data_IF_749600257087
#
_entry.id   IF_749600257087
#
_cell.length_a   1.000
_cell.length_b   1.000
_cell.length_c   1.000
_cell.angle_alpha   90.00
_cell.angle_beta   90.00
_cell.angle_gamma   90.00
#
_symmetry.space_group_name_H-M   'P 1'
#
loop_
_entity.id
_entity.type
_entity.pdbx_description
1 polymer ?
#
# COMPACT_ATOMS: atom_id res chain seq x y z
N UNK A 1 18.53 -43.45 30.16
CA UNK A 1 19.63 -42.33 30.52
C UNK A 1 19.27 -41.49 29.61
N UNK A 2 18.41 -40.45 28.75
CA UNK A 2 17.66 -40.17 27.79
C UNK A 2 18.72 -38.33 27.55
N UNK A 3 19.89 -38.38 27.26
CA UNK A 3 20.09 -36.76 26.86
C UNK A 3 19.41 -36.30 26.10
N UNK A 4 18.37 -35.14 26.55
CA UNK A 4 18.25 -34.32 25.42
C UNK A 4 19.42 -33.28 24.91
N UNK A 5 19.93 -33.06 24.33
CA UNK A 5 20.80 -32.35 23.45
C UNK A 5 19.83 -31.11 23.24
N UNK A 6 20.34 -29.98 24.11
CA UNK A 6 19.56 -28.44 23.75
C UNK A 6 20.03 -27.88 22.33
N UNK A 7 19.56 -28.22 20.89
CA UNK A 7 20.21 -27.65 19.75
C UNK A 7 19.86 -26.33 20.20
N UNK A 8 21.09 -25.73 19.67
CA UNK A 8 21.44 -24.01 19.44
C UNK A 8 20.53 -23.56 18.33
N UNK A 9 19.34 -23.61 17.94
CA UNK A 9 18.25 -23.96 17.13
C UNK A 9 17.48 -22.19 16.99
N UNK A 10 17.59 -21.82 18.49
CA UNK A 10 17.02 -20.60 18.47
C UNK A 10 17.74 -19.28 18.07
N UNK A 11 18.86 -19.43 18.41
CA UNK A 11 19.82 -18.90 18.27
C UNK A 11 20.66 -18.56 16.45
N UNK A 12 20.30 -19.48 15.74
CA UNK A 12 20.66 -19.56 14.20
C UNK A 12 19.00 -19.63 13.64
N UNK A 13 17.88 -19.85 14.28
CA UNK A 13 16.93 -19.23 13.41
C UNK A 13 16.67 -17.44 13.72
N UNK A 14 17.40 -16.92 14.54
CA UNK A 14 17.16 -15.42 14.49
C UNK A 14 18.33 -14.79 13.72
N UNK A 15 18.95 -15.29 13.75
CA UNK A 15 20.11 -15.12 12.61
C UNK A 15 19.69 -15.15 11.24
N UNK A 16 19.39 -16.25 10.99
CA UNK A 16 18.62 -16.09 9.72
C UNK A 16 17.75 -15.48 9.23
N UNK A 17 16.66 -15.10 10.29
CA UNK A 17 15.36 -14.07 9.94
C UNK A 17 15.99 -12.78 10.02
N UNK A 18 17.10 -12.44 10.73
CA UNK A 18 18.14 -11.38 10.52
C UNK A 18 18.25 -11.05 8.61
N UNK A 19 19.30 -12.48 8.26
CA UNK A 19 19.91 -11.78 7.28
C UNK A 19 18.82 -11.90 6.18
N UNK A 20 17.18 -12.70 5.94
CA UNK A 20 16.49 -12.75 5.67
C UNK A 20 15.67 -11.08 5.26
N UNK A 21 15.54 -10.53 6.66
CA UNK A 21 15.01 -9.22 6.47
C UNK A 21 15.97 -8.21 6.03
N UNK A 22 17.38 -8.08 6.02
CA UNK A 22 17.93 -7.37 5.71
C UNK A 22 18.42 -7.34 4.16
N UNK A 23 18.07 -8.78 3.52
CA UNK A 23 17.68 -9.34 2.15
C UNK A 23 16.65 -8.55 1.29
N UNK A 24 15.15 -9.33 2.29
CA UNK A 24 14.03 -8.42 1.82
C UNK A 24 14.49 -6.56 1.99
N UNK A 25 14.56 -6.44 2.61
CA UNK A 25 15.29 -4.78 2.75
C UNK A 25 15.64 -3.74 1.69
N UNK A 26 17.07 -5.03 0.90
CA UNK A 26 17.78 -4.39 -0.03
C UNK A 26 16.99 -4.46 -1.22
N UNK A 27 16.35 -5.56 -1.63
CA UNK A 27 15.31 -6.09 -2.60
C UNK A 27 14.22 -4.55 -3.02
N UNK A 28 13.96 -4.43 -1.75
CA UNK A 28 12.55 -3.24 -1.82
C UNK A 28 12.93 -1.81 -2.04
N UNK A 29 14.73 -1.75 -2.09
CA UNK A 29 15.45 -0.37 -2.51
C UNK A 29 15.86 -0.02 -3.88
N UNK A 30 16.05 -1.60 -4.75
CA UNK A 30 16.02 -2.02 -5.84
C UNK A 30 14.98 -1.52 -7.17
N UNK A 31 13.31 -1.86 -6.40
CA UNK A 31 12.58 -1.98 -6.86
C UNK A 31 12.45 -0.79 -7.77
N UNK A 32 11.98 -1.30 -8.86
CA UNK A 32 11.71 0.06 -10.32
C UNK A 32 10.53 0.64 -9.70
N UNK A 33 10.81 2.11 -9.78
CA UNK A 33 9.74 3.46 -9.55
C UNK A 33 8.45 2.50 -10.12
N UNK A 34 7.41 2.47 -9.17
CA UNK A 34 6.07 2.00 -9.21
C UNK A 34 5.37 2.99 -10.49
N UNK A 35 5.10 2.59 -11.43
CA UNK A 35 4.44 3.47 -12.65
C UNK A 35 2.98 3.86 -12.33
N UNK A 36 2.50 5.06 -12.27
CA UNK A 36 1.00 5.00 -11.90
C UNK A 36 0.29 4.28 -12.79
N UNK A 37 -1.09 3.94 -12.17
CA UNK A 37 -2.19 3.26 -13.03
C UNK A 37 -2.03 3.26 -14.42
N UNK A 38 -2.61 4.77 -14.59
CA UNK A 38 -3.13 5.91 -15.84
C UNK A 38 -1.96 5.57 -16.66
N UNK A 39 -0.85 5.70 -16.35
CA UNK A 39 0.46 5.36 -17.31
C UNK A 39 0.64 4.56 -17.97
N UNK A 40 0.41 3.42 -17.04
CA UNK A 40 0.44 1.77 -17.51
C UNK A 40 -0.58 1.83 -18.55
N UNK A 41 -1.61 1.91 -18.11
CA UNK A 41 -3.17 2.02 -19.44
C UNK A 41 -2.75 2.81 -20.66
N UNK A 42 -2.13 3.89 -20.42
CA UNK A 42 -1.60 4.49 -21.85
C UNK A 42 -0.58 3.80 -22.40
N UNK A 43 0.69 3.22 -21.83
CA UNK A 43 1.78 2.96 -22.26
C UNK A 43 1.65 1.14 -23.38
N UNK A 44 0.60 0.67 -22.58
CA UNK A 44 0.04 -0.77 -22.66
C UNK A 44 -0.93 -0.69 -24.11
N UNK A 45 -1.75 0.12 -23.62
CA UNK A 45 -3.23 -0.13 -24.19
C UNK A 45 -3.64 1.09 -25.51
N UNK A 46 -2.33 2.00 -25.13
CA UNK A 46 -3.03 3.63 -25.64
C UNK A 46 -4.08 4.05 -25.12
N UNK A 47 -4.52 3.61 -23.85
CA UNK A 47 -6.02 4.20 -23.54
C UNK A 47 -5.43 4.90 -21.89
N UNK A 48 -5.69 6.56 -22.45
CA UNK A 48 -5.91 7.57 -21.59
C UNK A 48 -6.92 7.72 -20.35
N UNK A 49 -7.00 7.40 -19.25
CA UNK A 49 -8.24 7.49 -18.56
C UNK A 49 -8.62 8.91 -18.16
N UNK A 50 -7.59 10.07 -18.52
CA UNK A 50 -8.20 11.35 -18.62
C UNK A 50 -8.14 12.20 -19.63
N UNK A 51 -8.45 11.04 -20.73
CA UNK A 51 -9.17 11.67 -22.21
C UNK A 51 -10.72 11.36 -22.28
N UNK A 52 -11.63 12.61 -22.61
CA UNK A 52 -12.82 12.37 -23.22
C UNK A 52 -13.15 11.70 -24.30
N UNK A 53 -13.68 10.41 -24.53
CA UNK A 53 -13.69 9.62 -25.66
C UNK A 53 -14.65 10.26 -26.36
N UNK A 54 -15.50 11.37 -26.14
CA UNK A 54 -16.31 12.04 -27.07
C UNK A 54 -15.80 12.98 -27.73
N UNK A 55 -15.05 14.08 -26.67
CA UNK A 55 -14.77 15.43 -27.16
C UNK A 55 -12.96 15.52 -26.94
N UNK A 56 -11.99 14.52 -26.98
CA UNK A 56 -10.72 14.84 -26.40
C UNK A 56 -10.16 15.47 -25.49
N UNK A 57 -11.08 16.07 -24.99
CA UNK A 57 -10.33 17.08 -24.10
C UNK A 57 -10.07 16.19 -22.55
N UNK A 58 -9.34 17.07 -21.71
CA UNK A 58 -8.89 16.60 -20.82
C UNK A 58 -10.25 16.47 -19.27
N UNK A 59 -9.88 14.89 -19.01
CA UNK A 59 -10.92 15.18 -17.36
C UNK A 59 -9.88 15.16 -16.49
N UNK A 60 -10.40 16.02 -15.69
CA UNK A 60 -9.96 16.02 -13.74
C UNK A 60 -10.56 15.11 -13.03
N UNK A 61 -9.26 14.35 -12.11
CA UNK A 61 -9.94 13.85 -10.78
C UNK A 61 -10.37 14.42 -9.81
N UNK A 62 -11.83 14.34 -9.45
CA UNK A 62 -12.06 14.52 -8.52
C UNK A 62 -12.29 14.53 -7.00
N UNK A 63 -11.67 13.86 -6.51
CA UNK A 63 -10.99 13.22 -5.34
C UNK A 63 -10.34 11.51 -5.34
N UNK A 64 -9.52 11.80 -5.07
CA UNK A 64 -8.80 10.37 -4.48
C UNK A 64 -9.21 9.86 -2.85
N UNK A 65 -9.70 8.59 -2.92
CA UNK A 65 -10.52 7.98 -2.13
C UNK A 65 -8.86 7.44 -1.12
N UNK A 66 -8.45 8.75 -0.53
CA UNK A 66 -7.53 8.19 0.73
C UNK A 66 -7.86 6.87 1.12
N UNK A 67 -7.72 5.55 1.61
CA UNK A 67 -7.94 5.04 2.67
C UNK A 67 -7.60 4.86 3.93
N UNK A 68 -8.17 4.71 5.01
CA UNK A 68 -8.51 5.05 6.52
C UNK A 68 -7.12 4.52 6.77
N UNK A 69 -5.70 5.25 6.66
CA UNK A 69 -5.05 4.77 8.24
C UNK A 69 -6.06 4.50 9.51
N UNK A 70 -5.54 3.38 10.43
CA UNK A 70 -6.80 2.87 11.24
C UNK A 70 -6.52 4.27 12.59
N UNK A 71 -7.21 5.15 12.51
CA UNK A 71 -7.19 5.90 13.63
C UNK A 71 -8.32 6.36 14.20
N UNK A 72 -8.66 6.03 15.14
CA UNK A 72 -10.47 6.79 15.88
C UNK A 72 -10.86 7.60 15.95
N UNK A 73 -12.24 7.58 16.34
CA UNK A 73 -12.84 8.76 16.64
C UNK A 73 -13.05 10.03 15.87
N UNK A 74 -14.00 10.80 15.80
CA UNK A 74 -15.60 10.91 16.16
C UNK A 74 -16.72 10.98 14.85
N UNK A 75 -17.74 10.70 14.88
CA UNK A 75 -18.61 10.74 14.21
C UNK A 75 -18.99 11.86 14.60
N UNK A 76 -19.41 13.29 14.40
CA UNK A 76 -19.09 14.48 14.76
C UNK A 76 -21.18 14.20 14.61
N UNK A 77 -21.79 14.23 15.05
CA UNK A 77 -23.46 13.37 15.23
C UNK A 77 -23.38 15.18 14.42
N UNK A 78 -24.38 15.76 13.64
CA UNK A 78 -25.50 17.02 13.24
C UNK A 78 -26.48 16.85 14.18
N UNK A 79 -26.02 18.64 14.68
CA UNK A 79 -26.72 18.76 15.79
C UNK A 79 -28.73 19.05 14.82
N UNK A 80 -29.40 18.61 15.63
CA UNK A 80 -30.57 18.53 15.41
C UNK A 80 -31.11 19.84 15.47
N UNK A 81 -31.08 21.23 14.78
CA UNK A 81 -32.44 22.32 14.59
C UNK A 81 -33.19 21.61 15.06
N UNK A 82 -34.08 22.35 15.83
CA UNK A 82 -35.32 22.78 16.34
C UNK A 82 -35.51 23.44 17.10
N UNK A 83 -36.13 24.38 16.95
CA UNK A 83 -36.33 26.32 17.94
C UNK A 83 -36.85 26.85 17.26
N UNK A 84 -38.28 26.86 17.42
CA UNK A 84 -39.38 27.83 16.81
C UNK A 84 -38.69 29.29 16.31
#
# INVERSE_FOLDING_TARGET
>A
MTSTVRFPQADAEEASAGLEAAARKEWMKERTPRVGWAELLRRTFDFDVFACVRCGGRLKALAQMKGASRGAGDSGAPGLAHGM
#
